data_IF_886137977502
#
_entry.id   IF_886137977502
#
_cell.length_a   1.000
_cell.length_b   1.000
_cell.length_c   1.000
_cell.angle_alpha   90.00
_cell.angle_beta   90.00
_cell.angle_gamma   90.00
#
_symmetry.space_group_name_H-M   'P 1'
#
loop_
_entity.id
_entity.type
_entity.pdbx_description
1 polymer ?
#
# COMPACT_ATOMS: atom_id res chain seq x y z
N UNK A 1 3.13 34.92 -13.69
CA UNK A 1 3.08 33.86 -13.03
C UNK A 1 1.91 34.27 -11.76
N UNK A 2 1.49 32.80 -11.33
CA UNK A 2 1.70 31.20 -11.79
C UNK A 2 0.50 30.54 -11.03
N UNK A 3 -0.90 30.58 -11.73
CA UNK A 3 -1.94 29.89 -11.08
C UNK A 3 -1.99 28.38 -10.90
N UNK A 4 -1.24 27.39 -10.08
CA UNK A 4 -0.95 26.72 -10.11
C UNK A 4 -1.82 25.24 -9.26
N UNK A 5 -2.66 26.09 -8.67
CA UNK A 5 -3.91 25.11 -8.01
C UNK A 5 -5.53 25.64 -8.34
N UNK A 6 -6.54 24.56 -8.65
CA UNK A 6 -7.47 25.18 -8.55
C UNK A 6 -8.56 23.64 -7.78
N UNK A 7 -10.08 24.53 -7.54
CA UNK A 7 -10.54 23.65 -7.08
C UNK A 7 -10.43 22.75 -5.74
N UNK A 8 -10.61 22.00 -5.02
CA UNK A 8 -10.82 21.32 -3.94
C UNK A 8 -8.95 21.55 -3.61
N UNK A 9 -8.34 21.09 -4.40
CA UNK A 9 -6.56 21.38 -3.72
C UNK A 9 -6.40 22.63 -3.46
N UNK A 10 -6.75 23.97 -4.03
CA UNK A 10 -7.16 25.18 -3.63
C UNK A 10 -7.60 25.60 -2.77
N UNK A 11 -8.29 24.80 -2.18
CA UNK A 11 -9.64 24.84 -1.09
C UNK A 11 -8.68 24.32 0.35
N UNK A 12 -8.47 23.48 0.11
CA UNK A 12 -6.97 22.38 1.16
C UNK A 12 -5.72 23.43 1.53
N UNK A 13 -5.57 24.16 0.78
CA UNK A 13 -3.78 25.41 1.26
C UNK A 13 -4.33 26.71 1.52
N UNK A 14 -5.76 27.20 1.79
CA UNK A 14 -6.77 28.47 0.93
C UNK A 14 -6.19 29.48 2.81
N UNK A 15 -5.75 28.73 3.91
CA UNK A 15 -5.36 28.93 4.99
C UNK A 15 -3.78 29.33 5.38
N UNK A 16 -3.22 29.23 4.22
CA UNK A 16 -1.37 28.99 4.29
C UNK A 16 -1.05 30.14 3.22
N UNK A 17 -0.67 30.67 4.43
CA UNK A 17 0.27 32.10 3.34
C UNK A 17 1.67 32.04 2.79
N UNK A 18 2.18 32.55 2.52
CA UNK A 18 3.53 32.44 0.99
C UNK A 18 5.02 32.55 1.95
N UNK A 19 5.46 32.50 3.48
CA UNK A 19 6.38 32.30 4.07
C UNK A 19 6.75 30.54 3.74
N UNK A 20 8.28 30.67 4.11
CA UNK A 20 9.09 29.00 3.77
C UNK A 20 8.28 28.26 4.46
N UNK A 21 7.72 28.09 5.80
CA UNK A 21 7.06 27.19 6.66
C UNK A 21 5.84 27.06 6.01
N UNK A 22 4.95 27.74 5.70
CA UNK A 22 3.32 27.50 5.45
C UNK A 22 3.49 27.10 4.02
N UNK A 23 4.41 27.13 3.12
CA UNK A 23 4.82 26.45 1.92
C UNK A 23 5.06 24.76 2.19
N UNK A 24 5.76 24.72 2.87
CA UNK A 24 6.44 23.51 2.84
C UNK A 24 5.19 22.73 3.62
N UNK A 25 4.54 23.16 4.40
CA UNK A 25 3.27 22.76 5.14
C UNK A 25 2.19 22.47 3.72
N UNK A 26 2.30 23.30 3.18
CA UNK A 26 1.12 23.41 2.12
C UNK A 26 1.28 22.16 1.06
N UNK A 27 2.84 21.73 0.88
CA UNK A 27 3.11 20.83 0.38
C UNK A 27 2.73 19.53 0.90
N UNK A 28 2.99 19.43 1.69
CA UNK A 28 2.67 18.50 2.72
C UNK A 28 1.41 18.01 2.56
N UNK A 29 0.04 19.00 3.12
CA UNK A 29 -1.22 18.43 3.06
C UNK A 29 -1.51 18.19 1.45
N UNK A 30 -1.11 18.83 0.44
CA UNK A 30 -1.21 18.68 -0.77
C UNK A 30 -0.90 17.30 -0.90
N UNK A 31 0.15 16.58 -1.21
CA UNK A 31 0.83 14.94 -1.31
C UNK A 31 0.20 14.27 -0.20
N UNK A 32 0.06 14.69 0.86
CA UNK A 32 -1.51 13.63 1.82
C UNK A 32 -2.34 13.58 1.30
N UNK A 33 -3.21 14.68 0.90
CA UNK A 33 -4.67 14.38 0.00
C UNK A 33 -4.62 14.08 -0.72
N UNK A 34 -4.12 14.22 -1.93
CA UNK A 34 -4.01 14.16 -3.29
C UNK A 34 -2.71 13.77 -3.82
N UNK A 35 -1.50 13.41 -3.35
CA UNK A 35 -0.48 12.42 -3.80
C UNK A 35 -0.81 11.02 -4.34
N UNK A 36 -0.29 11.12 -5.43
CA UNK A 36 -0.21 9.36 -6.03
C UNK A 36 0.29 8.07 -4.88
N UNK A 37 0.99 8.81 -4.24
CA UNK A 37 1.12 7.52 -3.06
C UNK A 37 0.60 6.88 -2.90
N UNK A 38 -0.78 7.40 -2.09
CA UNK A 38 -1.81 6.89 -1.08
C UNK A 38 -2.52 6.01 -1.83
N UNK A 39 -2.94 6.30 -3.71
CA UNK A 39 -3.63 5.53 -4.78
C UNK A 39 -2.79 4.33 -4.90
N UNK A 40 -1.26 4.63 -5.11
CA UNK A 40 -0.25 3.63 -5.47
C UNK A 40 0.31 2.63 -3.82
N UNK A 41 0.04 2.65 -3.15
CA UNK A 41 -0.06 1.96 -2.10
C UNK A 41 -1.36 1.09 -2.22
N UNK A 42 -2.38 1.51 -2.26
CA UNK A 42 -3.89 0.53 -2.54
C UNK A 42 -3.32 -0.51 -3.36
N UNK A 43 -2.69 -0.09 -4.40
CA UNK A 43 -2.87 -0.58 -5.70
C UNK A 43 -1.63 -1.78 -5.51
N UNK A 44 -0.82 -1.90 -5.00
CA UNK A 44 -0.54 -2.71 -4.37
C UNK A 44 -0.80 -4.10 -2.98
N UNK A 45 -0.88 -3.71 -1.85
CA UNK A 45 -2.09 -4.33 -1.72
C UNK A 45 -3.53 -4.86 -2.25
N UNK A 46 -3.99 -3.86 -2.77
CA UNK A 46 -5.42 -4.24 -3.87
C UNK A 46 -5.08 -5.67 -4.73
N UNK A 47 -3.67 -5.52 -5.21
CA UNK A 47 -3.23 -6.82 -6.20
C UNK A 47 -3.10 -7.86 -5.50
N UNK A 48 -2.92 -7.98 -4.47
CA UNK A 48 -2.42 -9.41 -3.41
C UNK A 48 -3.77 -9.48 -3.36
N UNK A 49 -5.26 -8.38 -2.67
CA UNK A 49 -6.38 -9.02 -2.72
C UNK A 49 -7.31 -9.60 -3.53
N UNK A 50 -6.99 -8.88 -4.60
CA UNK A 50 -7.54 -9.23 -5.82
C UNK A 50 -7.35 -10.58 -6.45
N UNK A 51 -6.22 -11.49 -5.80
CA UNK A 51 -5.84 -12.73 -6.12
C UNK A 51 -7.03 -13.74 -6.12
N UNK A 52 -7.05 -14.77 -6.70
CA UNK A 52 -8.25 -15.75 -6.19
C UNK A 52 -7.90 -16.30 -4.69
N UNK A 53 -8.74 -16.71 -4.24
CA UNK A 53 -8.50 -17.67 -2.82
C UNK A 53 -7.46 -18.91 -3.55
N UNK A 54 -6.50 -19.31 -2.74
CA UNK A 54 -5.27 -20.31 -3.37
C UNK A 54 -5.91 -21.47 -2.81
N UNK A 55 -6.27 -22.12 -3.92
CA UNK A 55 -7.15 -23.86 -3.28
C UNK A 55 -5.90 -24.30 -3.63
N UNK A 56 -6.33 -25.77 -2.70
CA UNK A 56 -5.55 -26.67 -1.90
C UNK A 56 -4.98 -27.69 -3.30
N UNK A 57 -3.41 -27.19 -3.55
CA UNK A 57 -2.98 -27.99 -4.53
C UNK A 57 -3.20 -27.05 -6.24
N UNK A 58 -3.31 -26.01 -5.92
CA UNK A 58 -2.91 -24.59 -6.96
C UNK A 58 -2.02 -24.22 -6.76
N UNK A 59 -1.03 -24.94 -7.62
CA UNK A 59 0.68 -24.41 -6.91
C UNK A 59 1.24 -22.88 -8.38
N UNK A 60 0.13 -22.74 -8.78
CA UNK A 60 0.35 -21.74 -10.17
C UNK A 60 -0.09 -20.30 -9.25
N UNK A 61 -1.58 -20.64 -8.95
CA UNK A 61 -1.62 -19.03 -7.72
C UNK A 61 -0.90 -19.03 -6.72
N UNK A 62 -0.68 -19.91 -6.35
CA UNK A 62 0.56 -19.87 -5.17
C UNK A 62 1.73 -19.48 -5.22
N UNK A 63 2.31 -19.58 -6.27
CA UNK A 63 3.33 -19.27 -6.92
C UNK A 63 3.11 -17.81 -7.10
N UNK A 64 2.30 -17.35 -7.99
CA UNK A 64 1.92 -16.18 -8.08
C UNK A 64 1.85 -15.11 -6.91
N UNK A 65 0.79 -15.58 -6.22
CA UNK A 65 0.93 -14.74 -5.08
C UNK A 65 2.29 -15.09 -4.09
N UNK A 66 3.35 -16.13 -3.77
CA UNK A 66 4.37 -15.97 -3.31
C UNK A 66 5.00 -14.92 -3.94
N UNK A 67 5.45 -14.68 -5.35
CA UNK A 67 6.24 -13.61 -5.87
C UNK A 67 5.74 -12.26 -5.72
N UNK A 68 4.64 -11.97 -5.51
CA UNK A 68 3.93 -11.00 -5.39
C UNK A 68 4.21 -10.11 -3.97
N UNK A 69 4.16 -10.85 -2.72
CA UNK A 69 4.45 -10.81 -1.59
C UNK A 69 6.26 -9.83 -1.15
N UNK A 70 6.84 -10.15 -2.06
CA UNK A 70 8.78 -10.21 -1.77
C UNK A 70 8.27 -8.11 -2.46
N UNK A 71 7.59 -8.16 -3.22
CA UNK A 71 8.12 -7.02 -4.28
C UNK A 71 7.15 -5.98 -3.27
N UNK A 72 5.71 -6.24 -2.42
CA UNK A 72 4.54 -5.72 -1.86
C UNK A 72 5.86 -5.00 -0.70
N UNK A 73 6.27 -6.29 -0.17
CA UNK A 73 7.03 -6.00 0.89
C UNK A 73 8.19 -4.81 0.81
N UNK A 74 8.88 -4.71 -0.41
CA UNK A 74 9.70 -4.04 -0.58
C UNK A 74 9.46 -2.71 -1.13
N UNK A 75 8.13 -2.38 -1.84
CA UNK A 75 7.39 -1.25 -2.07
C UNK A 75 7.22 -0.36 -0.93
N UNK A 76 6.59 -1.15 0.20
CA UNK A 76 6.41 -0.31 1.53
C UNK A 76 7.55 -0.07 2.29
N UNK A 77 8.46 -0.90 2.28
CA UNK A 77 9.82 -0.06 3.20
C UNK A 77 10.40 1.39 2.14
N UNK A 78 10.12 1.13 0.82
CA UNK A 78 10.46 2.03 0.02
C UNK A 78 9.89 3.49 0.40
N UNK A 79 8.71 3.21 0.67
CA UNK A 79 8.02 4.06 0.57
C UNK A 79 7.73 4.62 2.75
N UNK A 80 8.34 3.79 3.44
CA UNK A 80 8.49 4.23 4.67
C UNK A 80 7.39 3.82 5.38
N UNK A 81 6.23 3.29 5.01
CA UNK A 81 5.38 2.50 4.95
C UNK A 81 5.09 1.19 6.16
N UNK A 82 5.96 1.03 7.16
CA UNK A 82 6.58 -0.07 8.50
C UNK A 82 5.28 -0.56 9.05
N UNK A 83 4.30 0.52 9.25
CA UNK A 83 3.04 0.53 9.31
C UNK A 83 2.13 -0.73 9.01
N UNK A 84 2.34 -0.67 7.37
CA UNK A 84 1.23 -2.29 7.06
C UNK A 84 1.91 -3.38 7.03
N UNK A 85 3.34 -3.46 7.35
CA UNK A 85 3.80 -4.62 7.70
C UNK A 85 3.81 -5.17 9.36
N UNK A 86 4.47 -6.21 9.50
CA UNK A 86 3.94 -6.73 10.91
C UNK A 86 2.61 -7.43 10.99
N UNK A 87 2.02 -6.10 12.17
CA UNK A 87 -0.03 -6.46 12.37
C UNK A 87 -0.14 -5.95 11.32
N UNK A 88 0.43 -5.03 10.38
CA UNK A 88 -0.63 -4.38 9.64
C UNK A 88 -1.41 -4.86 8.49
N UNK A 89 -1.82 -4.06 7.52
CA UNK A 89 -2.62 -4.47 6.64
C UNK A 89 -1.95 -6.14 5.74
N UNK A 90 -1.03 -6.26 5.11
CA UNK A 90 0.22 -7.36 4.85
C UNK A 90 -0.22 -8.16 5.09
N UNK A 91 -0.53 -8.99 7.19
CA UNK A 91 -0.98 -9.92 7.70
C UNK A 91 -1.65 -9.84 7.65
N UNK A 92 -3.34 -9.09 7.71
CA UNK A 92 -4.34 -9.70 7.05
C UNK A 92 -4.81 -10.62 5.76
N UNK A 93 -3.83 -9.70 5.00
CA UNK A 93 -4.21 -10.48 3.60
C UNK A 93 -3.63 -11.74 3.60
N UNK A 94 -2.56 -12.15 4.15
CA UNK A 94 -1.56 -13.09 4.04
C UNK A 94 -2.31 -14.05 5.12
N UNK A 95 -2.72 -13.98 6.20
CA UNK A 95 -3.73 -14.57 6.71
C UNK A 95 -5.10 -14.92 6.15
N UNK A 96 -5.51 -13.85 5.23
CA UNK A 96 -6.93 -14.37 4.62
C UNK A 96 -6.68 -15.34 3.40
N UNK A 97 -5.13 -15.55 3.01
CA UNK A 97 -4.82 -15.99 1.31
C UNK A 97 -4.26 -17.41 2.37
N UNK A 98 -3.90 -18.21 2.72
CA UNK A 98 -2.87 -18.78 2.83
C UNK A 98 -3.72 -19.67 4.10
N UNK A 99 -5.20 -20.88 3.76
CA UNK A 99 -5.42 -21.06 4.32
C UNK A 99 -4.63 -22.13 5.56
N UNK A 100 -5.76 -22.49 6.52
CA UNK A 100 -4.87 -23.44 7.37
C UNK A 100 -4.07 -24.56 6.72
N UNK A 101 -4.91 -25.39 6.09
CA UNK A 101 -3.94 -26.50 4.81
C UNK A 101 -2.69 -26.11 4.28
N UNK A 102 -2.45 -25.10 3.80
CA UNK A 102 -1.47 -24.22 3.60
C UNK A 102 -0.20 -24.26 4.84
N UNK A 103 -0.54 -23.76 5.78
CA UNK A 103 0.18 -23.72 6.63
C UNK A 103 0.39 -25.42 7.18
N UNK A 104 -0.05 -25.67 7.67
CA UNK A 104 0.04 -27.50 7.72
C UNK A 104 0.94 -27.91 7.29
N UNK A 105 0.82 -27.95 5.12
CA UNK A 105 1.25 -28.50 4.62
C UNK A 105 2.74 -28.03 4.66
N UNK A 106 2.92 -26.37 4.86
CA UNK A 106 4.51 -25.79 5.11
C UNK A 106 4.77 -26.52 6.53
N UNK A 107 4.38 -26.53 7.46
CA UNK A 107 4.70 -27.45 9.09
C UNK A 107 5.13 -28.57 9.04
N UNK A 108 4.53 -29.13 8.03
CA UNK A 108 5.04 -30.49 8.11
C UNK A 108 6.34 -30.54 7.26
N UNK A 109 6.35 -29.63 5.98
CA UNK A 109 7.52 -29.91 5.10
C UNK A 109 9.15 -29.39 6.14
N UNK A 110 9.19 -28.44 6.73
CA UNK A 110 9.86 -28.03 7.67
C UNK A 110 10.76 -29.17 8.78
#
# INVERSE_FOLDING_TARGET
TGKSLSGEALVAIRGLGVSSLEYEEAKSILKTKFGAQRRQLHAYLDQLESLPQIKPRDTKDFERFADLVPVTVVKLKAENRHGELGNGSLHGILVKKLSDRHLEMYSRWL
#
